data_IF_434593583555
#
_entry.id   IF_434593583555
#
_cell.length_a   1.000
_cell.length_b   1.000
_cell.length_c   1.000
_cell.angle_alpha   90.00
_cell.angle_beta   90.00
_cell.angle_gamma   90.00
#
_symmetry.space_group_name_H-M   'P 1'
#
loop_
_entity.id
_entity.type
_entity.pdbx_description
1 polymer ?
#
# COMPACT_ATOMS: atom_id res chain seq x y z
N UNK A 1 15.72 -33.85 70.74
CA UNK A 1 15.20 -35.30 70.09
C UNK A 1 14.79 -34.92 68.54
N UNK A 2 14.76 -35.78 67.88
CA UNK A 2 15.00 -37.03 67.42
C UNK A 2 15.29 -37.38 65.94
N UNK A 3 16.04 -38.03 65.33
CA UNK A 3 16.90 -37.85 63.60
C UNK A 3 16.15 -38.86 62.81
N UNK A 4 16.11 -38.53 61.73
CA UNK A 4 16.37 -39.95 60.67
C UNK A 4 16.02 -39.27 59.58
N UNK A 5 16.60 -38.97 58.30
CA UNK A 5 18.01 -39.71 57.50
C UNK A 5 17.15 -41.08 56.77
N UNK A 6 16.93 -41.23 55.55
CA UNK A 6 16.81 -41.95 54.88
C UNK A 6 17.76 -41.58 53.75
N UNK A 7 18.32 -42.55 53.22
CA UNK A 7 19.42 -42.80 52.22
C UNK A 7 19.01 -43.24 51.07
N UNK A 8 19.11 -42.51 49.64
CA UNK A 8 19.51 -43.73 48.68
C UNK A 8 21.27 -43.69 48.23
N UNK A 9 21.49 -44.61 47.99
CA UNK A 9 23.26 -45.42 47.79
C UNK A 9 22.98 -44.85 46.07
N UNK A 10 24.51 -44.81 45.43
CA UNK A 10 25.02 -44.76 44.41
C UNK A 10 24.85 -46.01 43.90
N UNK A 11 25.04 -45.71 42.10
CA UNK A 11 25.95 -46.80 41.72
C UNK A 11 26.24 -46.18 40.11
N UNK A 12 27.09 -46.39 39.67
CA UNK A 12 28.07 -45.98 37.89
C UNK A 12 27.25 -46.92 37.29
N UNK A 13 27.00 -46.37 36.10
CA UNK A 13 27.45 -46.55 34.64
C UNK A 13 27.29 -47.96 34.31
N UNK A 14 26.62 -47.62 32.44
CA UNK A 14 27.26 -47.86 31.27
C UNK A 14 26.47 -47.74 30.14
N UNK A 15 27.33 -46.96 29.48
CA UNK A 15 26.64 -46.71 27.45
C UNK A 15 26.25 -47.43 26.64
N UNK A 16 25.13 -47.01 26.17
CA UNK A 16 24.93 -47.79 24.83
C UNK A 16 24.17 -46.86 23.98
N UNK A 17 24.38 -46.90 22.90
CA UNK A 17 24.22 -45.73 21.57
C UNK A 17 22.81 -45.94 21.07
N UNK A 18 22.04 -45.37 20.43
CA UNK A 18 21.41 -45.33 19.16
C UNK A 18 19.44 -46.03 19.43
N UNK A 19 18.62 -45.26 18.75
CA UNK A 19 18.27 -44.50 18.05
C UNK A 19 17.50 -43.54 17.85
N UNK A 20 17.90 -41.95 17.30
CA UNK A 20 16.95 -41.40 17.34
C UNK A 20 16.43 -41.13 15.79
N UNK A 21 14.76 -41.39 16.02
CA UNK A 21 14.35 -41.87 15.10
C UNK A 21 13.61 -39.98 14.70
N UNK A 22 14.31 -39.21 13.48
CA UNK A 22 13.89 -38.35 13.40
C UNK A 22 12.58 -38.10 12.54
N UNK A 23 11.48 -37.79 13.19
CA UNK A 23 10.69 -37.39 13.01
C UNK A 23 11.02 -36.17 11.91
N UNK A 24 10.54 -36.04 10.61
CA UNK A 24 10.19 -35.16 9.51
C UNK A 24 9.07 -34.59 9.68
N UNK A 25 9.29 -33.33 10.59
CA UNK A 25 8.46 -32.83 10.33
C UNK A 25 8.40 -31.73 8.74
N UNK A 26 7.00 -31.75 8.09
CA UNK A 26 7.25 -31.13 6.73
C UNK A 26 8.11 -29.74 6.75
N UNK A 27 9.22 -29.83 6.34
CA UNK A 27 9.83 -28.28 6.05
C UNK A 27 8.67 -27.58 4.80
N UNK A 28 7.67 -26.30 5.65
CA UNK A 28 7.57 -25.88 5.38
C UNK A 28 8.12 -24.66 4.63
N UNK A 29 8.08 -25.21 2.63
CA UNK A 29 8.98 -24.51 1.97
C UNK A 29 8.47 -22.96 1.95
N UNK A 30 9.15 -22.61 3.22
CA UNK A 30 8.94 -20.63 3.03
C UNK A 30 10.06 -20.37 2.09
N UNK A 31 9.70 -20.63 1.03
CA UNK A 31 10.36 -19.96 0.03
C UNK A 31 10.16 -18.36 -0.31
N UNK A 32 11.16 -17.51 0.23
CA UNK A 32 11.49 -16.06 0.81
C UNK A 32 10.97 -15.76 -0.56
N UNK A 33 9.73 -15.23 -0.90
CA UNK A 33 8.98 -14.72 -1.57
C UNK A 33 9.92 -13.02 -1.98
N UNK A 34 10.40 -13.27 -3.26
CA UNK A 34 11.44 -12.48 -3.61
C UNK A 34 10.35 -11.36 -3.88
N UNK A 35 10.73 -10.03 -4.13
CA UNK A 35 10.25 -8.82 -5.04
C UNK A 35 10.44 -8.66 -6.06
N UNK A 36 9.22 -8.53 -7.37
CA UNK A 36 10.08 -8.73 -8.77
C UNK A 36 10.91 -6.91 -8.82
N UNK A 37 12.26 -7.16 -9.59
CA UNK A 37 12.95 -5.81 -9.46
C UNK A 37 12.36 -4.64 -10.21
N UNK A 38 11.80 -4.69 -11.03
CA UNK A 38 10.70 -3.81 -11.66
C UNK A 38 10.05 -2.63 -10.13
N UNK A 39 9.86 -3.51 -9.44
CA UNK A 39 9.14 -2.90 -7.91
C UNK A 39 10.06 -2.27 -7.48
N UNK A 40 9.49 -0.64 -6.54
CA UNK A 40 10.15 -0.01 -5.84
C UNK A 40 10.83 -0.39 -4.62
N UNK A 41 9.98 -1.49 -4.21
CA UNK A 41 10.33 -2.49 -2.79
C UNK A 41 11.65 -3.20 -3.07
N UNK A 42 12.30 -3.28 -1.77
CA UNK A 42 13.27 -4.00 -1.47
C UNK A 42 13.28 -5.22 -0.65
N UNK A 43 12.30 -5.41 0.22
CA UNK A 43 11.58 -6.49 0.84
C UNK A 43 10.05 -7.24 0.57
N UNK A 44 9.70 -7.71 0.68
CA UNK A 44 8.33 -8.62 0.39
C UNK A 44 7.43 -7.90 2.01
N UNK A 45 7.95 -7.62 3.01
CA UNK A 45 7.31 -7.22 4.23
C UNK A 45 7.06 -5.87 3.51
N UNK A 46 7.84 -4.94 2.75
CA UNK A 46 6.98 -3.53 2.68
C UNK A 46 6.23 -3.48 1.65
N UNK A 47 5.74 -4.57 0.95
CA UNK A 47 4.52 -4.73 -0.28
C UNK A 47 3.51 -5.11 0.60
N UNK A 48 3.59 -6.26 1.90
CA UNK A 48 3.02 -6.66 2.98
C UNK A 48 2.39 -5.16 3.93
N UNK A 49 3.09 -4.88 4.16
CA UNK A 49 3.18 -3.42 5.20
C UNK A 49 1.98 -2.64 4.85
N UNK A 50 2.45 -2.14 3.28
CA UNK A 50 1.69 -1.27 2.66
C UNK A 50 0.08 -1.72 1.99
N UNK A 51 0.24 -3.12 1.80
CA UNK A 51 -1.11 -3.73 1.40
C UNK A 51 -2.10 -3.41 2.45
N UNK A 52 -1.39 -3.56 3.87
CA UNK A 52 -2.30 -4.00 5.41
C UNK A 52 -2.32 -2.49 5.39
N UNK A 53 -1.95 -1.23 5.62
CA UNK A 53 -1.99 0.22 5.62
C UNK A 53 -3.06 0.55 4.64
N UNK A 54 -3.04 0.07 3.35
CA UNK A 54 -4.03 0.70 2.07
C UNK A 54 -5.27 -0.05 2.36
N UNK A 55 -5.53 -0.86 3.28
CA UNK A 55 -7.16 -1.50 3.72
C UNK A 55 -7.79 -0.80 4.61
N UNK A 56 -7.06 -0.03 5.27
CA UNK A 56 -7.24 1.43 6.08
C UNK A 56 -8.35 2.45 5.24
N UNK A 57 -7.76 2.68 4.38
CA UNK A 57 -7.70 3.52 2.87
C UNK A 57 -9.35 3.59 2.88
N UNK A 58 -9.24 1.57 2.02
CA UNK A 58 -10.36 0.82 1.32
C UNK A 58 -11.23 1.46 1.87
N UNK A 59 -11.59 1.04 3.61
CA UNK A 59 -12.99 1.11 3.98
C UNK A 59 -13.82 2.20 4.16
N UNK A 60 -13.25 3.41 3.55
CA UNK A 60 -14.01 4.55 3.43
C UNK A 60 -13.31 5.56 1.90
N UNK A 61 -13.01 4.64 1.46
CA UNK A 61 -12.60 5.20 -0.01
C UNK A 61 -13.18 6.57 -0.98
N UNK A 62 -14.31 6.14 -1.35
CA UNK A 62 -15.61 7.48 -1.71
C UNK A 62 -15.17 8.68 -1.06
N UNK A 63 -15.15 8.51 0.29
CA UNK A 63 -15.17 9.37 0.98
C UNK A 63 -13.75 10.16 1.06
N UNK A 64 -12.94 9.07 1.39
CA UNK A 64 -11.09 9.43 0.62
C UNK A 64 -10.87 9.76 -0.18
N UNK A 65 -11.25 9.58 -1.76
CA UNK A 65 -10.99 9.98 -2.61
C UNK A 65 -11.20 11.70 -2.89
N UNK A 66 -13.01 11.86 -2.48
CA UNK A 66 -13.58 13.12 -2.39
C UNK A 66 -13.21 13.69 -1.77
N UNK A 67 -12.85 14.08 -0.70
CA UNK A 67 -11.94 14.48 0.54
C UNK A 67 -10.87 15.03 0.04
N UNK A 68 -9.93 14.20 -0.75
CA UNK A 68 -8.51 14.33 -1.44
C UNK A 68 -8.77 15.13 -2.78
N UNK A 69 -9.48 15.18 -3.58
CA UNK A 69 -10.04 16.10 -4.64
C UNK A 69 -10.05 17.32 -4.05
N UNK A 70 -11.21 17.48 -3.39
CA UNK A 70 -11.61 18.57 -2.60
C UNK A 70 -10.63 18.98 -2.13
N UNK A 71 -9.70 18.87 -1.14
CA UNK A 71 -8.41 19.68 -0.96
C UNK A 71 -7.15 19.92 -1.98
N UNK A 72 -7.00 19.16 -3.49
CA UNK A 72 -6.30 19.40 -4.27
C UNK A 72 -6.89 20.21 -4.51
N UNK A 73 -7.98 20.86 -5.54
CA UNK A 73 -8.43 21.52 -6.19
C UNK A 73 -8.54 23.16 -5.31
N UNK A 74 -8.72 22.91 -4.04
CA UNK A 74 -8.72 24.31 -3.35
C UNK A 74 -7.32 24.72 -2.65
N UNK A 75 -6.14 23.83 -3.15
CA UNK A 75 -4.95 23.84 -3.25
C UNK A 75 -4.61 24.40 -3.94
N UNK A 76 -4.77 24.16 -5.43
CA UNK A 76 -4.36 23.95 -6.90
C UNK A 76 -5.44 24.39 -8.16
N UNK A 77 -6.34 25.85 -7.96
CA UNK A 77 -7.63 25.75 -8.52
C UNK A 77 -6.94 25.92 -9.96
N UNK A 78 -6.01 26.29 -10.42
CA UNK A 78 -5.65 26.20 -11.83
C UNK A 78 -6.16 24.43 -12.57
N UNK A 79 -6.41 23.62 -11.77
CA UNK A 79 -6.19 22.33 -12.01
C UNK A 79 -8.23 22.19 -11.91
N UNK A 80 -8.83 23.20 -11.47
CA UNK A 80 -10.43 23.54 -11.70
C UNK A 80 -10.78 22.44 -13.34
N UNK A 81 -10.13 23.51 -13.88
CA UNK A 81 -10.52 23.62 -15.29
C UNK A 81 -10.68 22.08 -15.86
N UNK A 82 -10.47 21.18 -15.66
CA UNK A 82 -10.30 19.70 -15.65
C UNK A 82 -11.25 18.63 -14.89
N UNK A 83 -12.22 19.22 -14.03
CA UNK A 83 -12.81 18.92 -13.10
C UNK A 83 -14.50 19.55 -12.84
N UNK A 84 -14.75 19.57 -14.37
CA UNK A 84 -16.28 20.14 -14.34
C UNK A 84 -17.24 19.99 -13.08
N UNK A 85 -16.70 19.08 -12.74
CA UNK A 85 -17.94 18.55 -11.57
C UNK A 85 -17.75 19.57 -10.13
N UNK A 86 -16.72 20.21 -10.25
CA UNK A 86 -16.08 21.20 -9.30
C UNK A 86 -16.88 22.88 -9.18
N UNK A 87 -18.31 22.62 -8.81
CA UNK A 87 -18.48 23.65 -8.95
C UNK A 87 -18.60 24.48 -8.12
N UNK A 88 -18.00 25.73 -8.14
CA UNK A 88 -17.46 26.46 -6.58
C UNK A 88 -18.98 27.96 -6.52
N UNK A 89 -19.59 27.62 -7.41
CA UNK A 89 -21.18 28.16 -7.24
C UNK A 89 -21.89 27.07 -6.03
N UNK A 90 -21.91 26.02 -5.62
CA UNK A 90 -22.46 24.68 -4.81
C UNK A 90 -21.24 25.22 -3.12
N UNK A 91 -22.05 24.15 -2.17
CA UNK A 91 -21.84 24.36 -1.59
C UNK A 91 -20.68 22.74 -1.64
N UNK A 92 -19.68 22.79 -0.80
CA UNK A 92 -18.65 21.27 -0.90
C UNK A 92 -19.66 20.21 -0.45
N UNK A 93 -20.25 20.52 0.48
CA UNK A 93 -20.89 19.01 0.60
C UNK A 93 -21.88 18.69 -0.63
N UNK A 94 -22.28 19.69 -1.33
CA UNK A 94 -22.94 19.45 -2.83
C UNK A 94 -22.50 19.35 -3.86
N UNK A 95 -21.11 19.58 -4.09
CA UNK A 95 -19.97 18.92 -4.40
C UNK A 95 -19.77 17.20 -4.45
N UNK A 96 -19.41 17.14 -3.17
CA UNK A 96 -19.24 15.87 -2.51
C UNK A 96 -20.07 14.82 -3.05
N UNK A 97 -21.69 15.09 -2.90
CA UNK A 97 -22.78 14.74 -2.95
C UNK A 97 -22.86 14.17 -4.24
N UNK A 98 -22.22 15.53 -5.46
CA UNK A 98 -22.65 14.48 -6.58
C UNK A 98 -21.78 13.34 -7.09
N UNK A 99 -22.55 12.52 -8.19
CA UNK A 99 -22.32 11.32 -8.63
C UNK A 99 -20.96 11.54 -9.67
N UNK A 100 -20.91 12.90 -10.53
CA UNK A 100 -19.42 13.15 -11.40
C UNK A 100 -18.61 13.56 -10.87
N UNK A 101 -18.49 14.39 -9.70
CA UNK A 101 -17.37 14.41 -8.34
C UNK A 101 -17.03 13.27 -8.25
N UNK A 102 -17.23 12.36 -7.56
CA UNK A 102 -17.52 10.76 -6.71
C UNK A 102 -16.54 10.30 -8.21
N UNK A 103 -16.71 10.00 -8.87
CA UNK A 103 -16.36 9.28 -10.62
C UNK A 103 -15.04 9.80 -10.59
N UNK A 104 -15.08 11.41 -10.57
CA UNK A 104 -13.72 11.68 -10.41
C UNK A 104 -12.22 11.69 -9.72
N UNK A 105 -13.18 11.73 -8.57
CA UNK A 105 -12.39 11.39 -7.05
C UNK A 105 -11.72 9.97 -7.25
N UNK A 106 -12.89 8.99 -7.43
CA UNK A 106 -12.24 7.24 -7.38
C UNK A 106 -11.75 6.83 -9.05
N UNK A 107 -11.31 8.21 -9.90
CA UNK A 107 -10.39 7.20 -10.58
C UNK A 107 -8.88 7.47 -10.73
N UNK A 108 -8.71 8.52 -9.51
CA UNK A 108 -7.49 8.43 -8.78
C UNK A 108 -7.06 7.23 -7.75
N UNK A 109 -7.76 7.63 -6.99
CA UNK A 109 -7.82 6.10 -5.92
C UNK A 109 -8.09 5.28 -6.67
N UNK A 110 -9.02 4.99 -7.51
CA UNK A 110 -8.89 3.59 -8.00
C UNK A 110 -7.42 3.12 -8.93
N UNK A 111 -6.64 3.60 -9.76
CA UNK A 111 -5.24 3.56 -10.08
C UNK A 111 -4.68 3.39 -8.58
N UNK A 112 -4.55 4.26 -7.58
CA UNK A 112 -3.92 3.60 -6.48
C UNK A 112 -4.56 1.63 -5.94
N UNK A 113 -5.74 1.78 -5.72
CA UNK A 113 -6.21 0.35 -5.41
C UNK A 113 -5.26 -0.55 -6.36
N UNK A 114 -5.81 -0.60 -7.57
CA UNK A 114 -5.61 -1.28 -8.65
C UNK A 114 -4.26 -1.82 -8.67
N UNK A 115 -3.22 -0.72 -8.48
CA UNK A 115 -1.55 -1.72 -8.36
C UNK A 115 -1.57 -1.73 -7.01
N UNK A 116 -1.69 -1.39 -6.24
CA UNK A 116 -1.62 -2.16 -4.58
C UNK A 116 -1.79 -3.57 -4.96
N UNK A 117 -3.30 -3.83 -5.32
CA UNK A 117 -3.65 -4.92 -5.61
C UNK A 117 -3.00 -5.63 -6.13
N UNK A 118 -2.19 -5.57 -7.44
CA UNK A 118 -1.79 -5.77 -8.34
C UNK A 118 0.13 -5.96 -7.96
N UNK A 119 0.59 -5.68 -6.92
CA UNK A 119 2.11 -5.93 -6.83
C UNK A 119 2.73 -6.76 -7.02
N UNK A 120 1.55 -8.25 -6.91
CA UNK A 120 2.08 -9.35 -6.79
C UNK A 120 2.23 -10.17 -8.04
N UNK A 121 1.43 -9.04 -9.50
CA UNK A 121 1.80 -9.65 -10.75
C UNK A 121 1.67 -8.05 -11.34
N UNK A 122 3.22 -7.61 -11.75
CA UNK A 122 3.29 -6.09 -12.21
C UNK A 122 2.99 -5.88 -12.99
N UNK A 123 2.76 -7.08 -13.93
CA UNK A 123 2.23 -6.62 -15.31
C UNK A 123 1.19 -6.59 -15.72
N UNK A 124 0.02 -6.46 -14.77
CA UNK A 124 -0.93 -6.11 -14.80
C UNK A 124 -1.18 -4.85 -13.96
N UNK A 125 -0.38 -4.75 -12.73
CA UNK A 125 0.07 -3.45 -11.90
C UNK A 125 0.53 -2.11 -13.91
N UNK A 126 0.82 -2.92 -14.05
CA UNK A 126 1.56 -1.92 -15.16
C UNK A 126 0.67 -1.65 -16.46
N UNK A 127 -0.23 -2.38 -16.30
CA UNK A 127 -1.48 -2.05 -17.76
C UNK A 127 -2.61 -1.46 -16.93
N UNK A 128 -2.85 -0.88 -15.68
CA UNK A 128 -3.66 -0.63 -15.09
C UNK A 128 -2.84 0.87 -15.01
N UNK A 129 -1.59 0.94 -14.78
CA UNK A 129 -1.13 2.32 -14.80
C UNK A 129 -1.32 3.02 -16.14
N UNK A 130 -0.90 1.95 -17.60
CA UNK A 130 -1.13 2.86 -18.39
C UNK A 130 -2.53 3.18 -19.15
N UNK A 131 -3.16 2.08 -18.51
CA UNK A 131 -4.69 2.45 -18.98
C UNK A 131 -4.80 3.92 -19.08
N UNK A 132 -5.07 3.85 -17.41
CA UNK A 132 -5.15 5.40 -16.88
C UNK A 132 -4.17 6.88 -17.63
N UNK A 133 -3.29 6.45 -17.37
CA UNK A 133 -2.37 7.62 -18.46
C UNK A 133 -2.26 7.77 -19.89
N UNK A 134 -2.60 6.41 -20.54
CA UNK A 134 -2.91 6.80 -21.92
C UNK A 134 -4.36 7.51 -21.94
N UNK A 135 -5.48 7.58 -21.05
CA UNK A 135 -7.07 8.12 -21.67
C UNK A 135 -6.84 9.50 -20.76
N UNK A 136 -5.93 10.09 -19.67
CA UNK A 136 -6.00 11.36 -19.01
C UNK A 136 -4.64 11.86 -19.69
N UNK A 137 -4.31 12.84 -19.98
CA UNK A 137 -3.04 13.75 -20.67
C UNK A 137 -2.91 14.40 -19.32
N UNK A 138 -3.86 15.15 -18.58
CA UNK A 138 -3.16 15.54 -17.30
C UNK A 138 -3.21 14.79 -16.34
N UNK A 139 -3.28 13.95 -16.19
CA UNK A 139 -3.04 13.32 -14.80
C UNK A 139 -1.32 12.67 -14.21
N UNK A 140 -0.54 12.90 -15.57
CA UNK A 140 0.75 13.29 -14.60
C UNK A 140 1.07 14.70 -13.62
N UNK A 141 0.69 15.26 -14.72
CA UNK A 141 0.61 17.19 -14.08
C UNK A 141 0.08 16.75 -12.50
N UNK A 142 -1.30 16.27 -12.39
CA UNK A 142 -2.46 16.18 -11.42
C UNK A 142 -1.40 15.43 -10.10
N UNK A 143 -1.22 14.23 -10.62
CA UNK A 143 -0.46 13.51 -9.28
C UNK A 143 0.74 14.22 -8.98
N UNK A 144 1.45 15.26 -9.71
CA UNK A 144 2.63 15.50 -9.50
C UNK A 144 1.90 16.72 -8.54
N UNK A 145 1.35 17.30 -8.64
CA UNK A 145 1.03 18.51 -7.97
C UNK A 145 -0.24 17.73 -6.59
N UNK A 146 -1.06 16.95 -6.76
CA UNK A 146 -1.28 16.15 -5.31
C UNK A 146 -1.00 15.52 -4.51
N UNK A 147 0.82 15.43 -4.53
CA UNK A 147 1.48 14.60 -3.60
C UNK A 147 1.02 14.71 -2.06
N UNK A 148 1.13 16.75 -1.99
CA UNK A 148 1.40 16.51 -0.45
C UNK A 148 -0.28 16.57 -0.19
N UNK A 149 -1.33 16.64 -0.76
CA UNK A 149 -2.81 16.67 -0.36
C UNK A 149 -2.93 15.20 -0.05
N UNK A 150 -2.28 14.07 -1.14
CA UNK A 150 -2.59 12.57 -1.01
C UNK A 150 -2.04 11.81 0.59
N UNK A 151 -0.45 12.44 0.81
CA UNK A 151 0.29 12.29 2.03
C UNK A 151 -0.46 12.64 3.02
N UNK A 152 -0.85 13.81 3.19
CA UNK A 152 -1.61 14.21 4.17
C UNK A 152 -3.07 13.76 4.62
N UNK A 153 -3.74 13.29 3.87
CA UNK A 153 -4.95 12.44 3.96
C UNK A 153 -4.40 11.14 4.63
N UNK A 154 -3.49 10.22 3.86
CA UNK A 154 -2.97 9.21 4.51
C UNK A 154 -2.18 9.15 5.94
N UNK A 155 -1.60 10.25 6.21
CA UNK A 155 -1.53 10.74 7.75
C UNK A 155 -2.85 10.47 8.37
N UNK A 156 -4.08 11.48 7.99
CA UNK A 156 -5.03 11.34 8.78
C UNK A 156 -5.21 10.04 8.86
N UNK A 157 -5.60 9.38 7.82
CA UNK A 157 -7.01 8.20 8.30
C UNK A 157 -6.12 6.90 8.52
N UNK A 158 -4.81 7.20 8.55
CA UNK A 158 -3.36 5.68 9.17
C UNK A 158 -3.35 6.17 10.83
N UNK A 159 -3.43 7.78 11.17
CA UNK A 159 -3.34 7.90 12.53
C UNK A 159 -1.64 7.36 12.85
N UNK A 160 -2.06 7.23 14.34
CA UNK A 160 -0.83 6.71 14.39
C UNK A 160 -0.02 5.21 13.66
N UNK A 161 -0.68 4.51 12.93
CA UNK A 161 -0.23 3.59 11.93
C UNK A 161 0.87 4.55 11.30
N UNK A 162 0.64 5.61 10.51
CA UNK A 162 1.74 6.21 9.61
C UNK A 162 2.60 6.58 10.28
N UNK A 163 3.68 5.47 10.23
CA UNK A 163 5.21 5.73 10.88
C UNK A 163 5.55 6.01 10.03
N UNK A 164 7.16 6.51 9.92
CA UNK A 164 8.08 7.12 8.66
C UNK A 164 8.11 6.28 8.07
N UNK A 165 8.08 4.54 8.31
CA UNK A 165 8.16 3.72 7.31
C UNK A 165 7.03 3.26 6.21
N UNK A 166 6.15 3.68 6.91
CA UNK A 166 4.81 3.69 6.21
C UNK A 166 4.63 4.94 4.96
N UNK A 167 4.91 5.76 5.84
CA UNK A 167 5.19 6.73 4.46
C UNK A 167 6.05 6.71 3.37
N UNK A 168 7.13 6.36 3.77
CA UNK A 168 8.05 5.99 2.91
C UNK A 168 7.47 4.43 1.96
N UNK A 169 6.93 3.81 1.93
CA UNK A 169 6.10 2.67 1.24
C UNK A 169 5.31 3.05 0.62
N UNK A 170 4.53 4.41 0.88
CA UNK A 170 3.34 5.05 -0.08
C UNK A 170 4.47 5.85 -0.76
N UNK A 171 5.05 6.72 -0.54
CA UNK A 171 6.24 7.37 -1.69
C UNK A 171 6.51 6.37 -2.41
N UNK A 172 7.33 5.61 -2.40
CA UNK A 172 7.95 4.78 -3.32
C UNK A 172 6.59 4.22 -3.69
N UNK A 173 5.58 4.08 -3.34
CA UNK A 173 3.87 3.41 -4.43
C UNK A 173 3.59 4.66 -5.18
N UNK A 174 3.54 5.96 -5.15
CA UNK A 174 3.69 6.38 -5.42
C UNK A 174 4.62 7.28 -6.41
N UNK A 175 5.64 7.55 -6.20
CA UNK A 175 6.63 7.68 -7.10
C UNK A 175 6.81 6.74 -8.33
N UNK A 176 6.71 5.07 -8.25
CA UNK A 176 6.13 4.24 -8.77
C UNK A 176 5.26 4.31 -9.71
N UNK A 177 4.00 4.62 -9.65
CA UNK A 177 2.68 5.10 -10.26
C UNK A 177 3.25 5.96 -11.29
N UNK A 178 3.57 7.30 -10.80
CA UNK A 178 4.13 8.69 -11.71
C UNK A 178 5.31 7.88 -12.34
N UNK A 179 6.17 7.73 -12.21
CA UNK A 179 7.56 6.81 -13.08
C UNK A 179 6.81 6.11 -13.88
N UNK A 180 6.10 5.09 -13.93
CA UNK A 180 5.70 3.81 -15.22
C UNK A 180 4.70 4.97 -15.69
N UNK A 181 3.82 5.09 -15.19
CA UNK A 181 2.90 6.10 -15.96
C UNK A 181 3.40 6.95 -17.23
N UNK A 182 4.47 8.00 -16.24
CA UNK A 182 5.18 8.75 -17.19
C UNK A 182 6.40 8.05 -18.92
N UNK A 183 6.51 7.17 -18.29
CA UNK A 183 6.95 6.23 -19.88
C UNK A 183 5.98 6.12 -20.70
N UNK A 184 4.88 5.57 -20.01
CA UNK A 184 3.73 5.74 -21.22
C UNK A 184 3.27 6.72 -22.35
N UNK A 185 3.64 7.92 -21.44
CA UNK A 185 2.89 8.73 -22.45
C UNK A 185 4.45 9.68 -23.40
N UNK A 186 5.53 9.72 -22.45
CA UNK A 186 7.01 9.76 -22.91
C UNK A 186 7.47 9.03 -24.39
N UNK A 187 6.97 7.63 -24.53
CA UNK A 187 6.77 6.56 -25.31
C UNK A 187 6.31 7.25 -26.80
N UNK A 188 4.96 7.77 -27.06
CA UNK A 188 4.76 8.70 -27.95
C UNK A 188 5.21 9.74 -28.49
N UNK A 189 6.45 10.03 -28.71
CA UNK A 189 7.08 11.17 -29.14
C UNK A 189 7.66 10.88 -30.34
#
# INVERSE_FOLDING_TARGET
>A
MGALKSKFKGSKSKSSQKAKTKIHLPESSSAKKTVDPRLPFQTYRQIFSLRNAWKAVTRSMEETAKENLMRFLKKHEQYAEYFPSYDTNKSEEDIKDSFEFENDALEIFGLFDDVVNNLEEVDKALVEISHVFSTNEKISEILKAMDSTFMGLLSEILGDRYTETTEENFRLLYDFVLTEGEKCIGGKS
#
